data_IF_650674832746
#
_entry.id   IF_650674832746
#
_cell.length_a   1.000
_cell.length_b   1.000
_cell.length_c   1.000
_cell.angle_alpha   90.00
_cell.angle_beta   90.00
_cell.angle_gamma   90.00
#
_symmetry.space_group_name_H-M   'P 1'
#
loop_
_entity.id
_entity.type
_entity.pdbx_description
1 polymer ?
#
# COMPACT_ATOMS: atom_id res chain seq x y z
N UNK A 1 32.99 2.01 9.73
CA UNK A 1 33.16 1.16 8.41
C UNK A 1 31.86 0.63 8.37
N UNK A 2 31.83 0.93 6.92
CA UNK A 2 30.15 0.62 6.31
C UNK A 2 29.65 -0.90 6.69
N UNK A 3 28.75 -1.53 6.74
CA UNK A 3 28.44 -2.93 7.21
C UNK A 3 28.90 -3.73 5.54
N UNK A 4 29.17 -4.89 6.08
CA UNK A 4 29.67 -5.63 4.31
C UNK A 4 28.23 -6.14 3.44
N UNK A 5 26.93 -6.55 4.35
CA UNK A 5 26.23 -6.83 3.39
C UNK A 5 25.67 -5.06 2.56
N UNK A 6 25.46 -4.10 3.32
CA UNK A 6 25.25 -2.85 2.48
C UNK A 6 26.34 -2.44 1.69
N UNK A 7 27.21 -2.46 1.46
CA UNK A 7 28.71 -2.55 0.76
C UNK A 7 28.08 -3.46 -0.44
N UNK A 8 28.14 -5.09 -0.32
CA UNK A 8 27.58 -5.55 -1.57
C UNK A 8 26.38 -5.22 -1.97
N UNK A 9 25.42 -4.52 -1.54
CA UNK A 9 23.97 -4.79 -1.99
C UNK A 9 24.29 -3.28 -2.86
N UNK A 10 25.58 -2.42 -2.79
CA UNK A 10 25.53 -1.53 -3.54
C UNK A 10 26.21 -1.38 -4.65
N UNK A 11 27.63 -2.64 -4.16
CA UNK A 11 28.30 -3.23 -5.71
C UNK A 11 27.49 -3.86 -6.63
N UNK A 12 26.72 -4.57 -6.20
CA UNK A 12 25.59 -5.36 -7.01
C UNK A 12 24.58 -4.17 -7.65
N UNK A 13 23.69 -3.33 -7.11
CA UNK A 13 22.76 -2.76 -7.73
C UNK A 13 23.87 -2.25 -8.85
N UNK A 14 25.32 -1.00 -8.93
CA UNK A 14 25.87 -0.53 -9.59
C UNK A 14 26.17 -1.68 -10.86
N UNK A 15 26.61 -2.61 -10.61
CA UNK A 15 26.87 -3.45 -11.57
C UNK A 15 26.05 -4.26 -12.51
N UNK A 16 24.64 -3.91 -11.54
CA UNK A 16 23.48 -4.28 -12.54
C UNK A 16 23.01 -3.42 -13.10
N UNK A 17 23.30 -1.86 -13.71
CA UNK A 17 23.30 -0.83 -14.52
C UNK A 17 21.74 -0.15 -13.80
N UNK A 18 21.43 0.00 -12.52
CA UNK A 18 20.08 0.22 -11.80
C UNK A 18 19.92 1.43 -11.99
N UNK A 19 19.49 2.20 -12.44
CA UNK A 19 19.05 3.90 -12.26
C UNK A 19 18.02 4.53 -11.66
N UNK A 20 17.27 3.61 -10.98
CA UNK A 20 16.06 4.11 -10.15
C UNK A 20 16.05 3.28 -8.89
N UNK A 21 15.29 3.54 -7.62
CA UNK A 21 15.08 2.82 -6.25
C UNK A 21 13.60 3.67 -6.11
N UNK A 22 12.37 2.92 -6.13
CA UNK A 22 10.96 3.31 -5.37
C UNK A 22 11.08 4.09 -4.47
N UNK A 23 10.51 5.60 -3.99
CA UNK A 23 10.04 5.55 -3.24
C UNK A 23 8.69 4.65 -2.08
N UNK A 24 8.98 4.92 -0.88
CA UNK A 24 7.68 4.53 -0.15
C UNK A 24 6.45 5.50 -0.20
N UNK A 25 5.26 4.93 -0.80
CA UNK A 25 4.08 5.82 -1.18
C UNK A 25 3.57 6.43 0.69
N UNK A 26 3.04 7.25 0.68
CA UNK A 26 2.20 7.12 2.08
C UNK A 26 0.94 7.99 1.80
N UNK A 27 -0.05 6.96 2.32
CA UNK A 27 -1.58 6.99 2.29
C UNK A 27 -1.66 8.89 2.40
N UNK A 28 -3.36 8.84 2.04
CA UNK A 28 -3.18 10.57 2.32
C UNK A 28 -3.98 11.29 3.44
N UNK A 29 -3.51 12.20 3.96
CA UNK A 29 -3.96 12.16 5.43
C UNK A 29 -5.26 12.16 5.72
N UNK A 30 -5.72 11.86 6.96
CA UNK A 30 -6.92 11.61 7.32
C UNK A 30 -8.31 12.66 7.75
N UNK A 31 -9.40 12.35 7.49
CA UNK A 31 -10.33 13.59 7.24
C UNK A 31 -11.05 13.13 8.96
N UNK A 32 -11.18 13.85 9.82
CA UNK A 32 -12.41 13.54 10.76
C UNK A 32 -13.30 13.70 10.57
N UNK A 33 -13.56 14.95 9.96
CA UNK A 33 -14.77 15.54 10.29
C UNK A 33 -15.88 14.45 8.85
N UNK A 34 -15.20 14.09 8.06
CA UNK A 34 -15.83 13.54 7.02
C UNK A 34 -15.59 11.52 7.34
N UNK A 35 -14.93 11.30 8.27
CA UNK A 35 -14.99 9.64 8.35
C UNK A 35 -13.98 8.87 7.46
N UNK A 36 -13.06 9.38 7.19
CA UNK A 36 -12.35 8.72 5.92
C UNK A 36 -10.83 8.78 6.98
N UNK A 37 -10.80 7.48 6.62
CA UNK A 37 -9.09 6.89 7.06
C UNK A 37 -7.61 7.19 6.26
N UNK A 38 -8.00 7.86 5.03
CA UNK A 38 -7.84 8.30 4.20
C UNK A 38 -8.17 9.16 3.11
N UNK A 39 -8.46 10.16 2.88
CA UNK A 39 -9.03 11.47 2.53
C UNK A 39 -9.25 11.41 1.01
N UNK A 40 -9.47 11.56 0.15
CA UNK A 40 -9.62 12.27 -1.01
C UNK A 40 -9.06 13.62 -0.87
N UNK A 41 -10.11 14.75 -0.25
CA UNK A 41 -10.11 15.96 -0.24
C UNK A 41 -8.62 16.33 0.63
N UNK A 42 -8.37 15.90 1.77
CA UNK A 42 -7.04 16.04 2.45
C UNK A 42 -6.13 16.15 1.59
N UNK A 43 -5.84 14.81 0.52
CA UNK A 43 -4.72 14.75 -0.08
C UNK A 43 -5.13 15.50 -1.46
N UNK A 44 -5.83 16.31 -1.82
CA UNK A 44 -5.92 17.35 -3.04
C UNK A 44 -5.38 18.67 -1.93
N UNK A 45 -6.20 19.05 -0.74
CA UNK A 45 -6.02 20.03 0.01
C UNK A 45 -4.44 20.51 0.29
N UNK A 46 -3.69 19.13 0.70
CA UNK A 46 -1.99 19.27 0.84
C UNK A 46 -1.51 19.61 -0.54
N UNK A 47 -1.38 19.16 -1.39
CA UNK A 47 -1.01 19.52 -3.16
C UNK A 47 -1.54 21.45 -3.30
N UNK A 48 -2.55 21.78 -3.11
CA UNK A 48 -3.22 22.96 -3.28
C UNK A 48 -2.28 24.06 -2.30
N UNK A 49 -2.54 23.54 -1.18
CA UNK A 49 -1.66 24.28 -0.26
C UNK A 49 -0.23 24.48 -0.48
N UNK A 50 0.14 24.02 -1.28
CA UNK A 50 1.42 24.09 -1.86
C UNK A 50 1.69 24.51 -3.21
N UNK A 51 0.76 25.08 -4.39
CA UNK A 51 0.92 25.72 -5.17
C UNK A 51 0.22 24.93 -6.75
N UNK A 52 0.20 23.31 -6.34
CA UNK A 52 0.08 22.14 -7.06
C UNK A 52 -1.52 22.18 -7.73
N UNK A 53 -1.63 22.61 -8.57
CA UNK A 53 -3.54 22.80 -9.35
C UNK A 53 -3.64 21.62 -10.00
N UNK A 54 -2.82 20.85 -10.58
CA UNK A 54 -3.10 19.62 -11.65
C UNK A 54 -2.77 18.64 -11.20
N UNK A 55 -3.85 17.50 -11.49
CA UNK A 55 -3.85 16.29 -10.96
C UNK A 55 -4.24 15.37 -11.82
N UNK A 56 -2.84 14.22 -11.53
CA UNK A 56 -3.73 12.86 -12.57
C UNK A 56 -4.00 12.33 -11.00
N UNK A 57 -5.07 11.25 -11.52
CA UNK A 57 -5.48 10.35 -9.93
C UNK A 57 -6.09 9.03 -11.06
N UNK A 58 -4.72 8.06 -11.28
CA UNK A 58 -4.73 6.31 -11.58
C UNK A 58 -5.78 5.34 -10.44
N UNK A 59 -5.99 4.46 -11.33
CA UNK A 59 -6.03 3.46 -10.53
C UNK A 59 -5.18 2.72 -9.73
N UNK A 60 -4.69 2.62 -8.23
CA UNK A 60 -4.74 1.58 -7.48
C UNK A 60 -4.50 0.41 -8.18
N UNK A 61 -3.83 -0.34 -9.05
CA UNK A 61 -2.81 -1.78 -9.03
C UNK A 61 -2.49 -2.37 -7.91
N UNK A 62 -3.78 -3.59 -7.15
CA UNK A 62 -2.78 -4.97 -6.33
C UNK A 62 -1.88 -5.22 -7.09
N UNK A 63 -0.47 -5.61 -7.46
CA UNK A 63 0.73 -6.16 -7.60
C UNK A 63 1.80 -5.98 -6.79
N UNK A 64 2.99 -6.10 -7.50
CA UNK A 64 4.18 -5.59 -6.98
C UNK A 64 4.82 -4.34 -8.05
N UNK A 65 5.16 -3.54 -7.28
CA UNK A 65 6.14 -2.33 -7.99
C UNK A 65 7.45 -2.73 -8.77
N UNK A 66 7.26 -2.91 -10.32
CA UNK A 66 8.32 -3.40 -10.72
C UNK A 66 8.80 -1.72 -11.96
N UNK A 67 9.71 -1.67 -11.79
CA UNK A 67 10.66 -0.57 -12.90
C UNK A 67 11.16 -1.65 -14.06
N UNK A 68 10.43 -1.79 -15.12
CA UNK A 68 11.01 -1.84 -16.33
C UNK A 68 11.96 -1.41 -17.02
N UNK A 69 13.18 -1.90 -17.24
CA UNK A 69 14.21 -1.11 -18.39
C UNK A 69 13.60 -1.89 -19.66
N UNK A 70 13.04 -1.56 -20.24
CA UNK A 70 12.45 -1.83 -21.60
C UNK A 70 13.44 -1.51 -22.50
N UNK A 71 14.46 -2.25 -23.54
CA UNK A 71 15.32 -2.62 -24.19
C UNK A 71 14.86 -2.42 -25.55
N UNK A 72 15.81 -1.77 -26.27
CA UNK A 72 15.52 -1.56 -27.82
C UNK A 72 15.72 -2.77 -28.52
N UNK A 73 16.52 -3.55 -28.06
CA UNK A 73 16.37 -5.06 -28.31
C UNK A 73 15.79 -5.90 -27.05
N UNK A 74 14.40 -5.97 -27.51
CA UNK A 74 13.24 -6.25 -26.49
C UNK A 74 13.96 -7.56 -25.28
N UNK A 75 14.74 -8.43 -26.10
CA UNK A 75 15.06 -9.67 -25.17
C UNK A 75 16.18 -9.14 -24.50
N UNK A 76 16.43 -7.93 -24.34
CA UNK A 76 17.40 -7.81 -23.73
C UNK A 76 16.92 -6.93 -21.74
N UNK A 77 15.42 -6.76 -22.16
CA UNK A 77 14.90 -6.62 -21.39
C UNK A 77 15.04 -6.51 -19.86
N UNK A 78 14.80 -6.04 -18.82
CA UNK A 78 15.14 -6.38 -17.50
C UNK A 78 14.32 -6.05 -16.53
N UNK A 79 13.96 -6.17 -15.17
CA UNK A 79 13.10 -5.83 -14.43
C UNK A 79 13.62 -5.49 -13.27
N UNK A 80 13.44 -4.60 -12.63
CA UNK A 80 13.80 -3.83 -10.89
C UNK A 80 12.57 -4.08 -10.00
N UNK A 81 12.50 -4.53 -8.82
CA UNK A 81 11.91 -4.63 -7.90
C UNK A 81 11.95 -3.32 -7.04
N UNK A 82 10.77 -2.70 -6.15
CA UNK A 82 10.80 -1.62 -5.27
C UNK A 82 12.00 -1.53 -4.65
N UNK A 83 12.53 -2.59 -4.01
CA UNK A 83 13.91 -2.11 -3.19
C UNK A 83 15.62 -2.09 -3.98
N UNK A 84 15.13 -2.05 -5.46
CA UNK A 84 16.68 -1.73 -6.58
C UNK A 84 17.13 -3.23 -6.86
N UNK A 85 16.50 -4.57 -6.37
CA UNK A 85 16.88 -5.59 -7.16
C UNK A 85 16.70 -6.26 -8.51
N UNK A 86 17.23 -6.85 -8.97
CA UNK A 86 16.45 -7.20 -10.66
C UNK A 86 15.62 -8.61 -9.83
N UNK A 87 14.50 -8.34 -10.31
CA UNK A 87 13.57 -9.72 -10.51
C UNK A 87 13.89 -10.99 -11.95
N UNK A 88 14.38 -11.86 -11.39
CA UNK A 88 14.91 -13.30 -11.89
C UNK A 88 14.18 -14.12 -11.80
N UNK A 89 13.39 -14.26 -10.45
CA UNK A 89 12.85 -15.53 -10.26
C UNK A 89 11.05 -15.47 -10.51
N UNK A 90 11.15 -14.88 -11.78
CA UNK A 90 9.98 -15.14 -12.10
C UNK A 90 9.91 -15.80 -13.95
N UNK A 91 9.03 -16.01 -14.46
CA UNK A 91 8.86 -16.49 -16.07
C UNK A 91 9.38 -15.42 -16.84
N UNK A 92 10.72 -14.66 -17.12
CA UNK A 92 10.80 -13.87 -17.92
C UNK A 92 10.74 -13.81 -19.41
N UNK A 93 10.81 -15.00 -20.20
CA UNK A 93 10.15 -14.91 -21.30
C UNK A 93 8.46 -14.62 -21.18
N UNK A 94 8.17 -15.24 -20.40
CA UNK A 94 6.85 -14.62 -20.22
C UNK A 94 6.24 -12.95 -20.18
N UNK A 95 7.32 -12.65 -18.87
CA UNK A 95 7.17 -11.06 -18.55
C UNK A 95 7.64 -10.57 -20.09
N UNK A 96 8.74 -10.63 -20.56
CA UNK A 96 9.18 -10.11 -21.93
C UNK A 96 8.18 -9.71 -23.02
N UNK A 97 7.20 -11.39 -23.42
CA UNK A 97 6.08 -11.66 -24.30
C UNK A 97 5.35 -10.79 -23.79
N UNK A 98 4.78 -10.24 -22.92
CA UNK A 98 3.71 -9.33 -22.40
C UNK A 98 4.04 -8.02 -22.76
N UNK A 99 5.14 -7.61 -22.88
CA UNK A 99 5.88 -6.03 -23.21
C UNK A 99 5.45 -6.05 -24.79
N UNK A 100 5.60 -6.74 -25.58
CA UNK A 100 4.90 -6.50 -27.28
C UNK A 100 4.87 -5.85 -27.76
N UNK A 101 3.47 -5.36 -27.09
CA UNK A 101 2.60 -4.44 -27.80
C UNK A 101 3.30 -2.57 -27.37
N UNK A 102 3.60 -2.80 -26.17
CA UNK A 102 3.78 -1.41 -25.39
C UNK A 102 5.56 -1.69 -25.78
N UNK A 103 6.28 -2.34 -26.33
CA UNK A 103 7.40 -2.35 -27.17
C UNK A 103 7.47 -1.44 -28.46
N UNK A 104 6.58 -2.40 -29.21
CA UNK A 104 6.20 -1.45 -30.47
C UNK A 104 5.21 -0.14 -30.60
N UNK A 105 5.10 -0.13 -29.58
CA UNK A 105 4.35 1.17 -29.25
C UNK A 105 5.82 2.49 -29.20
N UNK A 106 6.41 1.81 -27.93
CA UNK A 106 7.48 2.95 -28.10
C UNK A 106 8.80 3.07 -28.80
N UNK A 107 8.91 1.82 -29.85
CA UNK A 107 9.59 2.12 -30.80
C UNK A 107 8.92 3.28 -31.96
N UNK A 108 7.59 3.29 -32.13
CA UNK A 108 7.11 4.34 -32.45
C UNK A 108 7.50 5.38 -32.45
N UNK A 109 7.05 5.70 -30.80
CA UNK A 109 7.28 6.89 -30.22
C UNK A 109 8.76 7.79 -29.95
N UNK A 110 9.42 6.90 -29.59
CA UNK A 110 11.01 7.14 -29.54
C UNK A 110 11.77 6.24 -30.59
N UNK A 111 12.08 6.82 -31.75
CA UNK A 111 12.69 5.68 -32.73
C UNK A 111 14.07 5.42 -32.56
N UNK A 112 14.59 6.08 -31.58
CA UNK A 112 15.92 5.67 -31.63
C UNK A 112 16.69 5.77 -29.89
N UNK A 113 15.08 4.98 -29.23
CA UNK A 113 15.79 4.87 -27.77
C UNK A 113 16.69 3.83 -27.81
N UNK A 114 17.62 3.52 -27.04
CA UNK A 114 18.32 2.15 -26.10
C UNK A 114 17.85 1.78 -24.75
N UNK A 115 17.18 2.41 -24.21
CA UNK A 115 16.46 1.68 -22.77
C UNK A 115 15.34 3.39 -22.74
N UNK A 116 14.59 2.58 -21.73
CA UNK A 116 13.25 3.59 -21.66
C UNK A 116 12.64 2.62 -20.18
N UNK A 117 13.26 3.48 -18.86
CA UNK A 117 12.48 3.08 -17.68
C UNK A 117 11.49 3.57 -17.36
N UNK A 118 10.66 2.20 -17.15
CA UNK A 118 8.79 2.75 -16.91
C UNK A 118 8.46 2.12 -15.57
N UNK A 119 8.22 2.75 -14.77
CA UNK A 119 7.39 1.94 -13.24
C UNK A 119 6.15 1.66 -13.91
N UNK A 120 6.06 0.49 -13.34
CA UNK A 120 4.98 -0.34 -13.53
C UNK A 120 4.69 -0.96 -12.50
N UNK A 121 3.10 -1.61 -12.24
CA UNK A 121 3.01 -2.47 -11.17
C UNK A 121 3.13 -4.22 -12.20
N UNK A 122 3.68 -4.89 -11.62
CA UNK A 122 3.41 -6.46 -11.81
C UNK A 122 2.43 -7.06 -11.46
N UNK A 123 1.65 -7.87 -12.32
CA UNK A 123 0.89 -8.48 -11.86
C UNK A 123 0.84 -9.96 -12.03
N UNK A 124 -0.54 -10.81 -11.66
CA UNK A 124 -0.92 -10.59 -10.25
C UNK A 124 -0.13 -10.84 -9.09
N UNK A 125 -0.56 -10.14 -7.88
CA UNK A 125 0.01 -10.08 -6.60
C UNK A 125 1.07 -11.13 -5.86
N UNK A 126 0.05 -12.11 -6.48
CA UNK A 126 0.51 -13.76 -6.28
C UNK A 126 2.31 -14.28 -6.84
N UNK A 127 2.45 -13.15 -8.11
CA UNK A 127 3.26 -13.65 -8.83
C UNK A 127 5.18 -13.35 -7.97
N UNK A 128 4.74 -12.53 -6.91
CA UNK A 128 6.02 -11.85 -6.07
C UNK A 128 5.06 -12.45 -4.81
N UNK A 129 4.04 -12.63 -4.31
CA UNK A 129 3.86 -12.31 -3.12
C UNK A 129 2.97 -13.87 -2.68
N UNK A 130 2.69 -14.89 -3.47
CA UNK A 130 2.12 -16.27 -3.01
C UNK A 130 2.42 -16.50 -1.88
N UNK A 131 3.67 -16.52 -1.23
CA UNK A 131 4.43 -17.15 0.10
C UNK A 131 3.54 -16.16 1.36
N UNK A 132 3.72 -14.76 0.93
CA UNK A 132 2.89 -14.25 1.78
C UNK A 132 1.05 -14.13 1.65
N UNK A 133 0.39 -14.59 0.48
CA UNK A 133 -0.90 -14.10 0.59
C UNK A 133 -1.42 -15.69 1.80
N UNK A 134 -0.60 -16.72 1.43
CA UNK A 134 -0.74 -18.02 2.20
C UNK A 134 -0.42 -18.38 3.50
N UNK A 135 0.85 -17.76 3.94
CA UNK A 135 1.21 -17.51 5.75
C UNK A 135 0.12 -16.41 6.40
N UNK A 136 -0.11 -15.04 5.68
CA UNK A 136 -0.26 -14.18 7.03
C UNK A 136 -2.19 -13.76 6.73
N UNK A 137 -2.50 -14.23 5.26
CA UNK A 137 -4.13 -13.92 4.59
C UNK A 137 -4.67 -14.93 4.81
N UNK A 138 -4.18 -16.06 4.27
CA UNK A 138 -5.36 -17.32 4.00
C UNK A 138 -5.47 -17.85 5.64
N UNK A 139 -3.95 -17.74 5.99
CA UNK A 139 -3.97 -18.51 7.73
C UNK A 139 -4.88 -17.79 8.73
N UNK A 140 -5.05 -15.98 8.78
CA UNK A 140 -5.72 -15.29 9.86
C UNK A 140 -6.97 -15.52 9.20
N UNK A 141 -7.46 -16.11 7.43
CA UNK A 141 -8.48 -16.18 7.68
C UNK A 141 -9.60 -17.51 8.33
N UNK A 142 -8.89 -18.72 7.70
CA UNK A 142 -8.86 -20.16 8.57
C UNK A 142 -9.64 -19.98 10.36
N UNK A 143 -8.25 -19.23 10.56
CA UNK A 143 -8.60 -19.14 12.16
C UNK A 143 -9.66 -18.77 12.65
N UNK A 144 -10.03 -17.47 11.85
CA UNK A 144 -11.09 -16.56 12.68
C UNK A 144 -12.65 -17.49 11.96
N UNK A 145 -12.50 -18.12 10.61
CA UNK A 145 -13.57 -18.79 10.17
C UNK A 145 -13.81 -19.71 11.07
N UNK A 146 -13.12 -20.28 12.04
CA UNK A 146 -12.98 -21.72 12.91
C UNK A 146 -13.28 -21.13 13.77
N UNK A 147 -12.99 -20.54 14.49
CA UNK A 147 -13.40 -19.43 15.87
C UNK A 147 -15.00 -19.35 15.68
N UNK A 148 -15.52 -18.55 14.49
CA UNK A 148 -16.88 -18.28 14.59
C UNK A 148 -17.47 -19.20 14.28
N UNK A 149 -17.29 -19.86 13.46
CA UNK A 149 -17.94 -21.47 13.36
C UNK A 149 -18.74 -21.99 14.83
N UNK A 150 -17.63 -21.97 15.56
CA UNK A 150 -17.23 -22.30 16.81
C UNK A 150 -18.45 -21.79 17.96
N UNK A 151 -18.05 -21.06 17.72
CA UNK A 151 -19.45 -20.12 19.31
C UNK A 151 -20.56 -19.61 18.37
N UNK A 152 -20.91 -20.19 17.40
CA UNK A 152 -21.57 -19.93 16.85
C UNK A 152 -22.59 -21.64 17.37
N UNK A 153 -21.88 -22.58 16.82
CA UNK A 153 -22.21 -24.04 17.05
C UNK A 153 -22.41 -24.90 18.66
N UNK A 154 -21.60 -23.94 19.08
CA UNK A 154 -20.54 -24.18 20.82
C UNK A 154 -22.16 -24.55 21.92
N UNK A 155 -22.87 -23.81 21.58
CA UNK A 155 -23.94 -23.22 22.92
C UNK A 155 -23.17 -22.49 23.93
N UNK A 156 -22.06 -22.01 23.90
CA UNK A 156 -20.70 -21.14 24.57
C UNK A 156 -21.82 -19.53 24.75
N UNK A 157 -22.02 -19.21 23.72
CA UNK A 157 -22.49 -17.75 23.65
C UNK A 157 -23.69 -17.43 24.49
N UNK A 158 -24.81 -18.40 24.39
CA UNK A 158 -25.95 -18.58 25.09
C UNK A 158 -25.35 -18.79 26.63
N UNK A 159 -24.93 -19.69 26.93
CA UNK A 159 -24.29 -20.03 28.47
C UNK A 159 -23.88 -18.97 29.35
N UNK A 160 -23.27 -18.33 28.53
CA UNK A 160 -22.21 -17.22 28.64
C UNK A 160 -23.51 -15.95 29.56
N UNK A 161 -24.01 -15.85 28.38
CA UNK A 161 -25.11 -14.39 28.32
C UNK A 161 -26.22 -15.38 29.46
N UNK A 162 -26.82 -16.42 29.89
CA UNK A 162 -27.43 -16.83 30.66
C UNK A 162 -26.30 -16.67 32.25
N UNK A 163 -25.47 -16.80 32.03
CA UNK A 163 -25.03 -16.42 33.42
C UNK A 163 -24.85 -15.26 33.94
N UNK A 164 -24.70 -14.37 33.18
CA UNK A 164 -24.46 -12.78 33.06
C UNK A 164 -25.93 -12.40 33.27
N UNK A 165 -27.11 -12.63 32.76
CA UNK A 165 -28.66 -12.59 33.34
C UNK A 165 -28.84 -13.37 34.82
N UNK A 166 -28.57 -14.02 35.18
CA UNK A 166 -28.06 -14.43 36.69
C UNK A 166 -28.32 -13.67 37.64
N UNK A 167 -28.93 -13.88 38.70
CA UNK A 167 -29.07 -13.16 40.15
C UNK A 167 -27.73 -13.05 40.67
N UNK A 168 -27.52 -14.18 41.00
CA UNK A 168 -26.13 -14.24 41.26
C UNK A 168 -24.84 -13.40 40.88
N UNK A 169 -24.79 -13.78 39.56
CA UNK A 169 -23.93 -12.48 39.15
C UNK A 169 -24.23 -10.98 39.40
N UNK A 170 -25.48 -10.66 38.59
CA UNK A 170 -25.59 -9.43 39.10
C UNK A 170 -25.41 -8.96 40.61
N UNK A 171 -26.18 -9.44 41.53
CA UNK A 171 -25.54 -9.18 42.92
C UNK A 171 -24.03 -8.94 42.88
N UNK A 172 -23.12 -9.67 42.23
CA UNK A 172 -21.65 -10.16 42.82
C UNK A 172 -21.25 -8.78 41.89
N UNK A 173 -21.70 -8.71 40.64
CA UNK A 173 -21.67 -6.39 39.74
C UNK A 173 -21.98 -5.79 40.98
N UNK A 174 -23.10 -5.71 41.31
CA UNK A 174 -23.24 -4.94 42.26
C UNK A 174 -22.47 -4.71 43.46
N UNK A 175 -21.96 -5.80 44.32
CA UNK A 175 -21.55 -5.51 45.64
C UNK A 175 -20.06 -5.07 45.01
N UNK A 176 -19.60 -5.61 44.29
CA UNK A 176 -18.26 -4.98 43.62
C UNK A 176 -18.08 -3.41 43.48
N UNK A 177 -18.89 -2.63 42.86
CA UNK A 177 -19.10 -1.36 43.10
C UNK A 177 -19.78 -0.85 44.22
N UNK A 178 -19.99 -1.12 45.22
CA UNK A 178 -20.63 -0.93 46.49
C UNK A 178 -19.85 -1.21 47.66
N UNK A 179 -19.32 -2.32 48.38
CA UNK A 179 -18.39 -2.83 48.82
C UNK A 179 -17.26 -2.32 49.31
N UNK A 180 -16.66 -2.32 50.93
CA UNK A 180 -15.58 -2.29 50.78
C UNK A 180 -14.95 -3.32 50.18
N UNK A 181 -13.42 -3.42 49.92
CA UNK A 181 -12.71 -4.43 49.30
C UNK A 181 -12.33 -5.53 50.85
N UNK A 182 -12.53 -4.99 51.90
CA UNK A 182 -13.09 -6.50 53.08
C UNK A 182 -14.39 -6.78 53.49
N UNK A 183 -15.51 -6.21 52.98
CA UNK A 183 -17.10 -6.89 53.30
C UNK A 183 -17.25 -7.57 51.52
N UNK A 184 -16.38 -7.31 50.54
CA UNK A 184 -16.51 -7.53 49.44
C UNK A 184 -16.08 -9.16 49.86
N UNK A 185 -14.65 -8.94 50.01
CA UNK A 185 -13.57 -10.36 50.40
C UNK A 185 -14.78 -11.21 51.80
N UNK A 186 -15.20 -10.89 52.50
CA UNK A 186 -15.41 -11.37 53.22
C UNK A 186 -17.29 -12.41 52.77
N UNK A 187 -18.02 -11.93 52.05
CA UNK A 187 -19.44 -12.08 51.09
C UNK A 187 -18.73 -13.11 50.02
N UNK A 188 -17.90 -12.97 49.33
CA UNK A 188 -17.48 -14.05 47.58
C UNK A 188 -16.03 -14.72 48.21
N UNK A 189 -16.58 -15.69 47.75
CA UNK A 189 -15.55 -17.13 47.92
C UNK A 189 -14.53 -16.98 46.86
N UNK A 190 -13.37 -16.92 46.97
CA UNK A 190 -11.65 -16.68 45.90
C UNK A 190 -12.15 -17.51 44.69
N UNK A 191 -13.33 -18.62 44.37
CA UNK A 191 -13.31 -19.41 43.33
C UNK A 191 -14.78 -18.52 42.33
N UNK A 192 -15.38 -17.60 43.46
CA UNK A 192 -16.83 -17.15 42.95
C UNK A 192 -15.86 -15.79 42.12
N UNK A 193 -14.96 -15.30 42.81
CA UNK A 193 -14.30 -13.64 42.44
C UNK A 193 -13.89 -14.60 41.00
N UNK A 194 -12.84 -14.90 41.28
CA UNK A 194 -12.11 -15.73 39.77
C UNK A 194 -13.14 -15.64 38.59
N UNK A 195 -14.07 -16.66 39.19
CA UNK A 195 -14.89 -17.12 37.74
C UNK A 195 -15.87 -15.39 37.08
N UNK A 196 -16.50 -14.78 38.42
CA UNK A 196 -17.25 -13.79 37.77
C UNK A 196 -16.13 -12.47 37.55
N UNK A 197 -15.14 -12.48 37.33
CA UNK A 197 -14.57 -11.26 36.74
C UNK A 197 -13.69 -11.77 35.94
N UNK A 198 -13.51 -13.25 35.61
CA UNK A 198 -13.07 -13.61 34.14
C UNK A 198 -14.32 -13.17 33.43
N UNK A 199 -15.44 -13.49 33.56
CA UNK A 199 -16.66 -13.58 32.52
C UNK A 199 -16.98 -11.87 32.71
N UNK A 200 -16.79 -10.88 33.36
CA UNK A 200 -17.76 -9.79 33.60
C UNK A 200 -16.28 -8.97 32.81
N UNK A 201 -14.83 -9.11 32.38
CA UNK A 201 -13.96 -8.54 31.64
C UNK A 201 -14.18 -9.16 30.29
N UNK A 202 -14.60 -10.39 30.25
CA UNK A 202 -14.60 -11.28 28.71
C UNK A 202 -15.89 -10.45 27.48
N UNK A 203 -14.93 -9.79 26.58
CA UNK A 203 -15.52 -9.38 25.43
C UNK A 203 -15.62 -10.62 24.68
N UNK A 204 -17.08 -10.18 24.06
CA UNK A 204 -17.84 -11.11 23.56
C UNK A 204 -17.76 -10.50 22.06
N UNK A 205 -17.26 -11.13 20.90
CA UNK A 205 -17.20 -10.20 19.91
C UNK A 205 -18.89 -10.21 18.99
N UNK A 206 -19.08 -9.12 18.29
CA UNK A 206 -20.14 -9.56 17.38
C UNK A 206 -20.07 -10.64 16.59
N UNK A 207 -20.17 -11.56 16.76
CA UNK A 207 -20.20 -12.85 15.87
C UNK A 207 -20.89 -12.55 14.16
N UNK A 208 -22.22 -11.77 14.23
CA UNK A 208 -22.71 -11.61 12.95
C UNK A 208 -21.94 -10.16 11.95
N UNK A 209 -21.72 -9.20 12.88
CA UNK A 209 -20.34 -8.63 12.25
C UNK A 209 -18.87 -8.80 11.66
N UNK A 210 -19.15 -9.87 12.54
CA UNK A 210 -17.40 -10.34 12.22
C UNK A 210 -17.31 -11.32 10.84
N UNK A 211 -18.57 -12.10 10.96
CA UNK A 211 -18.83 -12.98 9.69
C UNK A 211 -19.04 -12.02 8.24
N UNK A 212 -19.59 -10.93 8.46
CA UNK A 212 -19.85 -10.44 7.22
C UNK A 212 -18.69 -9.50 6.67
N UNK A 213 -17.35 -8.76 7.89
CA UNK A 213 -16.24 -8.68 7.69
C UNK A 213 -15.39 -9.59 7.05
N UNK A 214 -15.21 -10.83 7.60
CA UNK A 214 -14.63 -11.78 7.52
C UNK A 214 -15.03 -12.26 5.61
N UNK A 215 -16.33 -12.40 5.22
CA UNK A 215 -16.48 -12.38 3.68
C UNK A 215 -16.04 -11.15 2.85
N UNK A 216 -16.13 -10.25 3.46
CA UNK A 216 -14.96 -9.27 2.53
C UNK A 216 -13.96 -9.60 2.71
N UNK A 217 -13.43 -9.79 3.61
CA UNK A 217 -11.94 -10.07 3.71
C UNK A 217 -11.56 -11.08 2.78
N UNK A 218 -12.15 -12.41 2.52
CA UNK A 218 -12.49 -13.30 1.48
C UNK A 218 -12.32 -12.75 0.36
N UNK A 219 -13.38 -12.53 0.06
CA UNK A 219 -13.29 -11.66 -1.29
C UNK A 219 -12.05 -11.32 -2.20
N UNK A 220 -11.72 -9.59 -0.79
CA UNK A 220 -10.56 -9.39 -1.17
C UNK A 220 -9.37 -10.01 -1.41
N UNK A 221 -8.86 -11.29 -0.97
CA UNK A 221 -8.22 -12.53 -0.87
C UNK A 221 -8.09 -13.07 -2.30
N UNK A 222 -9.71 -13.42 -2.47
CA UNK A 222 -9.65 -14.29 -3.78
C UNK A 222 -9.39 -13.18 -5.00
N UNK A 223 -9.72 -11.93 -4.80
CA UNK A 223 -9.98 -11.37 -5.95
C UNK A 223 -8.24 -10.93 -6.45
N UNK A 224 -7.27 -10.36 -5.02
CA UNK A 224 -6.06 -10.17 -5.41
C UNK A 224 -5.47 -11.45 -5.44
N UNK A 225 -5.43 -12.83 -4.69
CA UNK A 225 -4.69 -13.58 -4.40
C UNK A 225 -4.83 -15.07 -5.75
N UNK A 226 -5.41 -14.60 -6.69
CA UNK A 226 -6.10 -15.83 -7.75
C UNK A 226 -4.80 -15.69 -8.66
N UNK A 227 -4.05 -17.01 -9.11
CA UNK A 227 -3.47 -17.30 -10.67
C UNK A 227 -4.37 -16.42 -11.16
N UNK A 228 -3.12 -16.19 -12.11
CA UNK A 228 -3.70 -15.26 -13.71
C UNK A 228 -2.27 -15.17 -14.42
N UNK A 229 -2.27 -14.85 -15.51
CA UNK A 229 -1.23 -14.56 -16.36
C UNK A 229 -0.29 -13.73 -16.15
N UNK A 230 1.16 -13.68 -16.20
CA UNK A 230 1.63 -12.49 -15.28
C UNK A 230 2.04 -11.77 -16.55
N UNK A 231 1.47 -9.88 -16.02
CA UNK A 231 1.56 -9.09 -17.11
C UNK A 231 1.95 -7.85 -15.82
N UNK A 232 2.05 -6.52 -17.06
CA UNK A 232 2.55 -5.26 -16.51
C UNK A 232 1.31 -3.86 -16.77
N UNK A 233 0.79 -3.73 -15.66
CA UNK A 233 0.61 -2.19 -15.66
C UNK A 233 1.09 -0.67 -15.54
N UNK A 234 1.88 -0.95 -16.71
CA UNK A 234 3.08 0.36 -16.55
C UNK A 234 2.01 1.71 -16.16
N UNK A 235 2.81 2.96 -15.59
CA UNK A 235 1.87 3.99 -15.06
C UNK A 235 2.86 5.64 -15.28
N UNK A 236 4.34 5.18 -15.43
CA UNK A 236 5.00 6.61 -15.57
C UNK A 236 6.41 5.94 -16.29
N UNK A 237 6.78 7.06 -17.50
CA UNK A 237 8.18 6.84 -17.72
C UNK A 237 8.76 7.79 -17.01
N UNK A 238 9.92 7.16 -16.66
CA UNK A 238 10.92 8.03 -15.70
C UNK A 238 11.67 8.54 -16.19
N UNK A 239 12.83 7.95 -17.21
CA UNK A 239 13.88 8.24 -17.86
C UNK A 239 13.64 7.63 -19.56
N UNK A 240 14.29 8.23 -20.69
CA UNK A 240 14.45 7.68 -22.14
C UNK A 240 15.58 8.26 -22.35
N UNK A 241 16.62 6.82 -22.47
CA UNK A 241 17.66 7.04 -23.19
C UNK A 241 17.72 6.62 -24.59
N UNK A 242 18.62 7.42 -25.86
CA UNK A 242 18.40 6.95 -26.86
C UNK A 242 19.94 6.72 -27.20
N UNK A 243 20.47 6.17 -28.42
CA UNK A 243 21.85 5.28 -28.74
C UNK A 243 22.80 5.78 -28.72
N UNK A 244 22.39 7.43 -28.54
CA UNK A 244 24.02 8.51 -28.71
C UNK A 244 23.95 9.09 -27.16
N UNK A 245 23.37 7.92 -26.00
CA UNK A 245 23.64 8.68 -24.76
C UNK A 245 23.18 9.49 -24.52
N UNK A 246 21.77 10.58 -25.49
CA UNK A 246 21.47 11.61 -24.68
C UNK A 246 19.81 11.01 -23.80
N UNK A 247 19.64 11.78 -23.07
CA UNK A 247 18.89 11.41 -21.76
C UNK A 247 17.49 11.91 -21.77
N UNK A 248 16.57 11.91 -21.77
CA UNK A 248 15.51 12.73 -21.28
C UNK A 248 14.74 11.82 -20.15
N UNK A 249 14.28 12.89 -18.89
CA UNK A 249 13.44 12.63 -17.58
C UNK A 249 12.17 13.47 -18.03
N UNK A 250 11.13 12.61 -18.55
CA UNK A 250 9.66 13.45 -18.73
C UNK A 250 9.03 14.67 -17.69
N UNK A 251 9.32 14.03 -16.84
CA UNK A 251 8.65 14.10 -15.74
C UNK A 251 7.46 14.98 -15.71
N UNK A 252 6.36 13.86 -16.04
CA UNK A 252 5.23 14.13 -16.15
C UNK A 252 4.54 12.32 -15.98
N UNK A 253 3.51 12.89 -14.90
CA UNK A 253 2.88 11.70 -15.05
C UNK A 253 1.46 11.49 -16.06
N UNK A 254 1.83 12.33 -16.82
CA UNK A 254 0.70 12.29 -18.26
C UNK A 254 1.69 10.99 -19.18
N UNK A 255 2.52 11.22 -19.09
CA UNK A 255 3.51 9.54 -19.76
C UNK A 255 2.41 8.19 -19.33
N UNK A 256 1.66 8.33 -18.26
CA UNK A 256 0.20 7.21 -18.45
C UNK A 256 -0.57 7.03 -19.76
N UNK A 257 -0.46 7.92 -20.25
CA UNK A 257 -1.44 7.64 -21.59
C UNK A 257 -0.44 7.21 -22.93
N UNK A 258 1.03 7.02 -22.66
CA UNK A 258 1.67 6.50 -23.55
C UNK A 258 1.80 4.75 -23.19
N UNK A 259 1.79 4.47 -22.12
CA UNK A 259 2.06 3.35 -21.35
C UNK A 259 1.40 2.51 -20.92
N UNK A 260 -0.08 3.36 -20.63
CA UNK A 260 -1.88 2.62 -20.22
C UNK A 260 -2.88 3.03 -21.20
N UNK A 261 -3.60 2.26 -20.97
CA UNK A 261 -4.74 2.44 -22.22
C UNK A 261 -5.82 2.61 -20.64
N UNK A 262 -5.87 1.98 -19.64
CA UNK A 262 -6.49 1.87 -18.09
C UNK A 262 -7.22 3.41 -18.50
N UNK A 263 -8.53 3.62 -17.76
CA UNK A 263 -9.54 5.06 -17.79
C UNK A 263 -8.31 5.84 -16.10
N UNK A 264 -8.16 7.03 -16.40
CA UNK A 264 -7.66 7.96 -15.37
C UNK A 264 -8.16 9.15 -15.27
N UNK A 265 -8.23 10.21 -14.45
CA UNK A 265 -8.67 11.35 -14.19
C UNK A 265 -7.38 12.14 -14.72
N UNK A 266 -7.71 13.68 -15.51
CA UNK A 266 -6.49 14.59 -15.70
C UNK A 266 -7.68 16.02 -15.19
N UNK A 267 -7.30 16.41 -14.12
CA UNK A 267 -7.84 17.79 -13.91
C UNK A 267 -7.22 18.57 -12.91
N UNK A 268 -7.87 19.79 -13.46
CA UNK A 268 -7.03 21.20 -12.96
C UNK A 268 -7.98 21.71 -11.75
N UNK A 269 -7.53 22.36 -10.59
CA UNK A 269 -8.53 22.13 -9.48
C UNK A 269 -8.74 24.04 -9.26
N UNK A 270 -9.51 24.62 -9.05
CA UNK A 270 -9.46 26.08 -8.71
C UNK A 270 -10.43 26.25 -7.72
N UNK A 271 -10.66 26.94 -6.55
CA UNK A 271 -11.49 27.56 -5.52
C UNK A 271 -13.25 27.56 -6.40
N UNK A 272 -12.97 28.03 -7.69
CA UNK A 272 -14.56 27.70 -8.15
C UNK A 272 -15.02 26.22 -8.76
N UNK A 273 -14.23 25.46 -9.35
CA UNK A 273 -14.18 23.96 -9.45
C UNK A 273 -14.04 23.47 -8.56
N UNK A 274 -13.79 23.82 -7.42
CA UNK A 274 -12.57 22.40 -6.58
C UNK A 274 -14.40 21.49 -6.03
N UNK A 275 -15.18 21.77 -5.52
CA UNK A 275 -16.78 20.77 -5.66
C UNK A 275 -16.91 19.63 -6.63
N UNK A 276 -16.88 20.55 -8.01
CA UNK A 276 -17.24 19.49 -8.59
C UNK A 276 -16.38 18.62 -9.28
N UNK A 277 -14.80 19.01 -9.21
CA UNK A 277 -13.79 17.81 -9.09
C UNK A 277 -13.20 17.33 -8.57
N UNK A 278 -13.33 17.63 -6.85
CA UNK A 278 -13.35 16.21 -5.67
C UNK A 278 -14.51 15.50 -5.97
N UNK A 279 -16.41 15.81 -6.45
CA UNK A 279 -16.98 15.31 -6.94
C UNK A 279 -17.01 13.73 -7.82
N UNK A 280 -16.31 14.01 -8.93
CA UNK A 280 -15.71 13.42 -10.18
C UNK A 280 -14.38 12.33 -9.40
N UNK A 281 -13.57 12.88 -8.17
CA UNK A 281 -12.75 11.68 -8.05
C UNK A 281 -13.18 10.85 -6.65
N UNK A 282 -13.91 11.17 -6.18
CA UNK A 282 -14.85 10.69 -5.48
C UNK A 282 -15.87 9.00 -6.32
N UNK A 283 -16.34 9.76 -7.58
CA UNK A 283 -16.91 8.92 -8.14
C UNK A 283 -16.23 7.81 -8.86
N UNK A 284 -14.92 8.45 -9.47
CA UNK A 284 -14.47 7.16 -9.94
C UNK A 284 -13.83 6.31 -8.58
N UNK A 285 -13.52 6.92 -7.33
CA UNK A 285 -13.00 6.15 -6.13
C UNK A 285 -14.37 5.12 -6.15
N UNK A 286 -15.41 5.60 -6.27
CA UNK A 286 -16.56 4.20 -6.07
C UNK A 286 -16.75 3.60 -7.22
N UNK A 287 -16.45 3.83 -8.13
CA UNK A 287 -16.69 3.07 -9.16
C UNK A 287 -15.46 1.82 -9.21
N UNK A 288 -14.31 2.20 -8.75
CA UNK A 288 -13.04 1.48 -8.98
C UNK A 288 -13.12 0.29 -7.36
N UNK A 289 -13.73 0.62 -6.25
CA UNK A 289 -14.59 0.20 -5.26
C UNK A 289 -15.53 -0.94 -5.73
N UNK A 290 -16.70 -0.65 -6.24
CA UNK A 290 -17.70 -1.04 -7.05
C UNK A 290 -16.79 -2.47 -7.96
N UNK A 291 -15.64 -2.07 -8.77
CA UNK A 291 -14.86 -2.93 -9.59
C UNK A 291 -13.87 -4.22 -8.16
N UNK A 292 -14.24 -3.75 -7.07
CA UNK A 292 -13.04 -4.56 -5.95
C UNK A 292 -11.74 -4.43 -6.46
N UNK A 293 -11.26 -3.10 -6.75
CA UNK A 293 -10.15 -2.69 -7.21
C UNK A 293 -9.74 -2.24 -5.55
N UNK A 294 -8.51 -2.30 -5.24
CA UNK A 294 -7.31 -1.35 -4.14
C UNK A 294 -7.69 0.03 -3.93
N UNK A 295 -8.20 0.69 -4.79
CA UNK A 295 -8.36 2.27 -5.02
C UNK A 295 -7.80 3.21 -5.49
N UNK A 296 -7.43 4.15 -5.46
CA UNK A 296 -6.64 5.43 -6.60
C UNK A 296 -5.50 5.92 -5.85
N UNK A 297 -4.65 6.39 -6.80
CA UNK A 297 -3.30 7.15 -6.31
C UNK A 297 -3.50 8.55 -7.48
N UNK A 298 -3.51 9.49 -6.37
CA UNK A 298 -3.56 10.98 -6.61
C UNK A 298 -2.25 11.11 -6.68
N UNK A 299 -1.63 11.93 -7.87
CA UNK A 299 -0.53 12.65 -8.00
C UNK A 299 -0.46 13.62 -8.87
N UNK A 300 0.72 14.73 -8.46
CA UNK A 300 0.42 16.46 -9.70
C UNK A 300 0.79 15.52 -11.01
N UNK A 301 0.24 16.87 -12.13
CA UNK A 301 0.85 16.11 -13.26
C UNK A 301 2.36 16.38 -13.16
N UNK A 302 2.64 17.19 -12.97
CA UNK A 302 4.70 17.36 -13.31
C UNK A 302 5.12 16.26 -11.87
N UNK A 303 5.61 15.18 -12.38
CA UNK A 303 5.95 14.01 -11.49
C UNK A 303 6.83 13.91 -10.58
N UNK A 304 7.92 15.27 -10.21
CA UNK A 304 8.59 15.41 -9.49
C UNK A 304 8.67 16.98 -9.16
N UNK A 305 8.03 17.09 -7.97
CA UNK A 305 8.31 18.59 -7.07
C UNK A 305 8.60 18.92 -5.84
N UNK A 306 9.92 19.70 -5.74
CA UNK A 306 11.05 19.67 -4.69
C UNK A 306 10.30 19.89 -3.40
N UNK A 307 10.50 18.68 -2.39
CA UNK A 307 10.13 18.85 -1.34
C UNK A 307 7.99 18.65 -1.47
N UNK A 308 7.78 17.77 -2.05
CA UNK A 308 6.22 16.79 -2.43
C UNK A 308 6.30 15.54 -2.62
N UNK A 309 5.95 14.64 -1.92
CA UNK A 309 5.19 13.56 -2.12
C UNK A 309 5.20 13.35 -3.76
N UNK A 310 5.53 12.12 -4.07
CA UNK A 310 5.24 11.79 -5.70
C UNK A 310 3.68 11.86 -5.88
N UNK A 311 3.32 11.20 -4.58
CA UNK A 311 1.50 10.87 -4.69
C UNK A 311 1.35 10.05 -3.30
N UNK A 312 -0.15 10.41 -3.16
CA UNK A 312 -1.02 9.59 -2.12
C UNK A 312 -1.63 8.60 -2.89
N UNK A 313 -1.72 7.30 -1.67
CA UNK A 313 -2.60 6.11 -1.89
C UNK A 313 -4.37 6.33 -1.16
N UNK A 314 -5.05 6.28 -1.65
CA UNK A 314 -6.52 6.34 -1.32
C UNK A 314 -6.97 4.87 -1.52
N UNK A 315 -6.86 4.08 -0.49
CA UNK A 315 -7.83 2.51 -0.24
C UNK A 315 -9.03 2.90 -0.02
N UNK A 316 -9.68 1.72 -0.54
CA UNK A 316 -11.23 1.38 0.17
C UNK A 316 -10.89 0.84 0.90
N UNK A 317 -12.31 0.86 1.85
CA UNK A 317 -12.41 0.06 2.91
C UNK A 317 -12.43 -1.00 3.23
N UNK A 318 -13.24 -2.11 1.44
CA UNK A 318 -13.13 -3.10 1.80
C UNK A 318 -11.43 -3.70 1.30
N UNK A 319 -10.37 -3.59 0.97
CA UNK A 319 -9.25 -3.78 0.71
C UNK A 319 -8.88 -3.31 2.21
N UNK A 320 -8.77 -2.39 2.85
CA UNK A 320 -8.12 -2.04 4.16
C UNK A 320 -8.77 -3.05 5.16
N UNK A 321 -9.81 -3.87 5.75
CA UNK A 321 -10.28 -4.80 6.01
C UNK A 321 -9.06 -5.84 5.69
N UNK A 322 -8.65 -6.05 4.73
CA UNK A 322 -7.24 -7.04 4.60
C UNK A 322 -5.81 -6.24 5.61
N UNK A 323 -5.69 -4.89 5.39
CA UNK A 323 -5.03 -4.54 6.26
C UNK A 323 -5.30 -4.35 7.68
N UNK A 324 -6.44 -4.23 8.01
CA UNK A 324 -6.32 -3.94 9.61
C UNK A 324 -7.17 -4.60 10.16
N UNK A 325 -8.11 -6.12 9.71
CA UNK A 325 -8.45 -7.07 9.69
C UNK A 325 -10.32 -6.98 10.34
N UNK A 326 -10.69 -8.04 10.32
CA UNK A 326 -12.06 -8.11 10.43
C UNK A 326 -12.97 -7.15 11.30
N UNK A 327 -12.05 -6.89 12.01
CA UNK A 327 -12.62 -5.97 13.48
C UNK A 327 -12.36 -4.27 12.49
N UNK A 328 -12.06 -3.97 11.53
CA UNK A 328 -11.43 -2.95 11.39
C UNK A 328 -12.57 -1.68 10.98
N UNK A 329 -13.64 -2.48 10.67
CA UNK A 329 -15.06 -1.77 10.23
C UNK A 329 -15.85 -1.12 11.86
N UNK A 330 -15.48 -2.07 13.44
CA UNK A 330 -16.17 -2.11 14.16
C UNK A 330 -14.86 -0.84 15.08
N UNK A 331 -13.98 -1.12 14.80
CA UNK A 331 -12.80 -0.22 15.41
C UNK A 331 -12.15 1.05 14.89
N UNK A 332 -13.38 1.36 13.97
CA UNK A 332 -12.66 2.54 12.88
C UNK A 332 -12.49 3.72 13.63
N UNK A 333 -13.12 3.87 14.80
CA UNK A 333 -12.52 5.58 15.44
C UNK A 333 -11.54 5.28 16.14
N UNK A 334 -10.91 3.95 16.84
CA UNK A 334 -9.76 3.86 17.16
C UNK A 334 -8.26 4.00 15.99
N UNK A 335 -8.74 3.32 15.11
CA UNK A 335 -7.92 3.05 13.60
C UNK A 335 -7.46 4.82 13.57
N UNK A 336 -8.91 5.79 13.09
CA UNK A 336 -8.79 6.86 12.72
C UNK A 336 -8.01 7.96 13.57
N UNK A 337 -8.53 7.58 14.89
CA UNK A 337 -7.21 8.47 16.18
C UNK A 337 -6.18 8.27 15.75
N UNK A 338 -5.22 7.01 16.18
CA UNK A 338 -4.32 6.59 15.86
C UNK A 338 -3.64 6.81 14.80
N UNK A 339 -3.82 6.65 13.54
CA UNK A 339 -3.19 6.90 12.51
C UNK A 339 -2.68 8.26 12.34
N UNK A 340 -1.23 8.31 12.09
CA UNK A 340 -0.80 9.31 11.64
C UNK A 340 0.43 8.91 10.51
N UNK A 341 0.29 9.60 9.62
CA UNK A 341 1.05 9.94 8.24
C UNK A 341 2.25 10.87 8.22
N UNK A 342 2.30 11.67 8.85
CA UNK A 342 3.44 12.66 9.29
C UNK A 342 4.88 12.16 8.46
N UNK A 343 5.19 11.17 9.82
CA UNK A 343 6.47 10.40 9.40
C UNK A 343 6.81 9.45 8.02
N UNK A 344 5.81 9.14 7.50
CA UNK A 344 5.23 8.14 6.03
C UNK A 344 6.02 9.63 5.00
N UNK A 345 4.94 10.40 4.98
CA UNK A 345 5.27 11.55 3.84
C UNK A 345 6.65 11.95 4.00
N UNK A 346 7.38 12.33 5.29
CA UNK A 346 8.48 13.13 5.13
C UNK A 346 9.43 11.55 4.65
N UNK A 347 9.51 10.13 4.84
CA UNK A 347 10.17 9.62 4.02
C UNK A 347 9.73 9.09 2.80
N UNK A 348 8.64 9.47 2.23
CA UNK A 348 8.20 9.05 0.82
C UNK A 348 8.57 10.56 0.03
N UNK A 349 8.48 11.75 0.47
CA UNK A 349 9.27 12.98 0.02
C UNK A 349 11.15 12.74 -0.17
N UNK A 350 11.71 12.13 0.83
CA UNK A 350 13.03 11.95 0.62
C UNK A 350 13.67 10.69 0.18
N UNK A 351 12.81 10.16 -0.14
CA UNK A 351 12.85 8.65 -1.04
C UNK A 351 12.58 9.05 -2.52
N UNK A 352 12.05 9.96 -2.91
CA UNK A 352 11.73 10.94 -4.20
C UNK A 352 12.40 11.57 -4.06
N UNK A 353 12.81 12.33 -3.52
CA UNK A 353 14.32 13.18 -3.77
C UNK A 353 15.32 12.50 -4.49
N UNK A 354 15.68 11.34 -3.13
CA UNK A 354 16.77 10.29 -3.94
C UNK A 354 16.66 10.08 -5.06
N UNK A 355 15.39 9.25 -5.18
CA UNK A 355 15.18 8.99 -6.81
C UNK A 355 15.55 9.89 -8.11
N UNK A 356 15.06 11.31 -7.43
CA UNK A 356 15.41 11.66 -8.64
C UNK A 356 16.80 12.34 -8.90
N UNK A 357 17.75 12.62 -8.02
CA UNK A 357 18.62 12.74 -8.18
C UNK A 357 19.40 11.13 -8.52
N UNK A 358 19.15 9.77 -8.60
CA UNK A 358 19.74 8.70 -9.36
C UNK A 358 19.31 8.99 -10.65
N UNK A 359 18.02 9.16 -10.99
CA UNK A 359 17.81 9.35 -12.43
C UNK A 359 18.72 10.32 -13.31
N UNK A 360 19.25 11.88 -12.03
CA UNK A 360 19.76 12.23 -13.13
C UNK A 360 21.24 12.03 -13.67
N UNK A 361 21.84 11.05 -12.60
CA UNK A 361 22.71 9.81 -13.00
C UNK A 361 22.84 9.57 -14.39
N UNK A 362 23.49 10.07 -15.25
CA UNK A 362 24.06 8.76 -16.59
C UNK A 362 23.40 7.89 -16.65
N UNK A 363 22.78 6.81 -17.72
CA UNK A 363 23.07 5.43 -17.66
C UNK A 363 24.23 5.03 -18.04
N UNK A 364 24.52 5.30 -19.18
CA UNK A 364 26.14 5.40 -19.22
C UNK A 364 27.27 5.26 -18.40
N UNK A 365 26.79 6.03 -17.57
CA UNK A 365 28.13 6.57 -15.84
C UNK A 365 27.68 5.52 -14.64
N UNK A 366 26.68 4.40 -15.16
CA UNK A 366 26.24 3.51 -14.09
C UNK A 366 27.65 2.68 -13.74
N UNK A 367 28.74 2.78 -13.71
CA UNK A 367 29.86 2.03 -13.87
C UNK A 367 29.96 1.96 -12.08
N UNK A 368 31.02 1.18 -11.72
CA UNK A 368 30.99 0.64 -10.29
C UNK A 368 31.52 1.82 -9.41
N UNK A 369 32.37 2.72 -10.06
CA UNK A 369 32.92 3.30 -9.34
C UNK A 369 32.13 4.98 -9.29
N UNK A 370 31.12 4.96 -9.63
CA UNK A 370 30.56 5.91 -9.38
C UNK A 370 30.04 6.46 -8.48
N UNK A 371 31.02 7.08 -7.24
CA UNK A 371 30.89 7.41 -5.90
C UNK A 371 29.75 7.94 -5.67
N UNK A 372 29.09 8.85 -6.68
CA UNK A 372 27.71 9.75 -6.24
C UNK A 372 26.54 8.62 -6.04
N UNK A 373 26.63 8.01 -7.19
CA UNK A 373 25.38 6.92 -6.97
C UNK A 373 25.18 5.76 -6.13
N UNK A 374 26.80 5.91 -5.70
CA UNK A 374 26.93 5.09 -4.03
C UNK A 374 26.36 5.55 -3.13
N UNK A 375 26.43 6.32 -3.07
CA UNK A 375 26.43 8.04 -2.07
C UNK A 375 24.80 7.94 -2.03
N UNK A 376 23.99 8.11 -2.94
CA UNK A 376 22.87 8.30 -3.01
C UNK A 376 21.91 6.98 -2.38
N UNK A 377 23.08 5.38 -3.27
CA UNK A 377 22.09 4.04 -2.85
C UNK A 377 22.18 4.20 -1.32
N UNK A 378 23.25 4.61 -0.75
CA UNK A 378 23.56 4.51 0.79
C UNK A 378 22.50 5.55 1.22
N UNK A 379 22.25 6.34 0.87
CA UNK A 379 21.13 7.20 1.45
C UNK A 379 19.92 6.36 1.36
N UNK A 380 19.39 5.88 0.25
CA UNK A 380 18.40 5.21 -0.04
C UNK A 380 18.16 4.42 0.84
N UNK A 381 19.29 3.53 0.90
CA UNK A 381 19.19 2.43 2.04
C UNK A 381 18.88 2.52 3.66
N UNK A 382 19.09 3.56 3.70
CA UNK A 382 19.29 4.49 5.11
C UNK A 382 17.76 4.60 5.38
N UNK A 383 17.36 5.30 4.49
CA UNK A 383 15.78 6.07 4.49
C UNK A 383 14.80 4.49 4.00
N UNK A 384 14.85 3.43 3.76
CA UNK A 384 14.05 1.77 3.32
C UNK A 384 14.29 1.77 5.30
N UNK A 385 15.60 1.97 6.12
CA UNK A 385 15.58 1.16 7.75
C UNK A 385 14.58 1.72 8.74
N UNK A 386 14.27 3.34 7.92
CA UNK A 386 13.58 4.01 8.92
C UNK A 386 12.28 3.76 8.45
N UNK A 387 12.20 3.55 7.20
CA UNK A 387 10.88 3.22 6.82
C UNK A 387 9.83 1.88 7.39
N UNK A 388 10.81 0.97 7.73
CA UNK A 388 10.42 -0.40 8.23
C UNK A 388 10.08 -0.19 9.90
N UNK A 389 10.51 1.13 10.28
CA UNK A 389 10.20 1.50 11.37
C UNK A 389 9.15 1.79 12.07
N UNK A 390 8.36 2.47 10.99
CA UNK A 390 6.96 3.03 10.65
C UNK A 390 5.66 1.74 10.84
N UNK A 391 4.53 2.68 10.80
CA UNK A 391 3.25 1.11 10.74
C UNK A 391 3.14 0.76 9.21
N UNK A 392 3.42 -0.35 9.93
CA UNK A 392 3.44 -1.14 7.80
C UNK A 392 2.15 -1.33 7.64
N UNK A 393 1.41 -0.81 7.84
CA UNK A 393 -0.25 -0.76 7.21
C UNK A 393 -0.47 0.65 6.39
N UNK A 394 0.82 1.77 6.20
CA UNK A 394 0.66 2.81 5.93
C UNK A 394 1.19 3.27 4.31
#
# INVERSE_FOLDING_TARGET
>A
MLDYRVRNRIEWFCKNKINDFSPTISPAPKSKAKNEIESIEEAVNYYLGKGVTEFVVQKKYMGSYCTIYLKRNIDETYFVSRNGFKIDHIEIEKAINSLKDLHAKMVIEFPDFETILIASELLPWKVLGAGLIEKEFTGYYEALKTHNEYLQSSGLLEKLESVRESEVFTVYISDKAKLSKKEFGSKHKSHIVRQYEALATLKIPDVTKQQESLKVFHNQINTFGNEAELHFKPFTVLKVVNVLGEEIIPNSNLTYKLVNDDAFLHLEITDFNREEKLKEMYSFFEKLTNENEEGIMIKPVQNYIKNLPPCFKVRNNNYLTMIYGVNFHQDFDHYLEKRNVKKKIEQSINGWEINQKMLQIPYKDLEEENYLMRLLLLKRINNEEIEKTLDPRL
#
